data_IF_198163426784
#
_entry.id   IF_198163426784
#
_cell.length_a   1.000
_cell.length_b   1.000
_cell.length_c   1.000
_cell.angle_alpha   90.00
_cell.angle_beta   90.00
_cell.angle_gamma   90.00
#
_symmetry.space_group_name_H-M   'P 1'
#
loop_
_entity.id
_entity.type
_entity.pdbx_description
1 polymer ?
#
# COMPACT_ATOMS: atom_id res chain seq x y z
N UNK A 1 52.81 -21.46 -19.29
CA UNK A 1 51.72 -21.57 -18.78
C UNK A 1 51.00 -19.98 -18.63
N UNK A 2 50.47 -19.78 -19.22
CA UNK A 2 49.35 -18.22 -18.97
C UNK A 2 47.90 -18.95 -18.57
N UNK A 3 47.80 -18.68 -17.25
CA UNK A 3 46.44 -18.10 -16.77
C UNK A 3 45.73 -16.94 -16.80
N UNK A 4 44.86 -17.09 -17.69
CA UNK A 4 44.03 -15.64 -18.11
C UNK A 4 43.26 -15.42 -16.74
N UNK A 5 42.75 -14.96 -15.59
CA UNK A 5 42.10 -14.90 -14.48
C UNK A 5 40.66 -13.91 -15.01
N UNK A 6 39.68 -14.14 -15.37
CA UNK A 6 38.16 -13.09 -15.93
C UNK A 6 38.15 -12.73 -14.09
N UNK A 7 38.17 -11.17 -14.68
CA UNK A 7 37.15 -11.09 -13.32
C UNK A 7 35.55 -10.52 -14.05
N UNK A 8 34.22 -10.87 -13.72
CA UNK A 8 33.40 -11.04 -13.86
C UNK A 8 32.71 -9.76 -13.06
N UNK A 9 32.16 -9.12 -13.71
CA UNK A 9 31.53 -7.77 -13.29
C UNK A 9 30.18 -7.93 -12.97
N UNK A 10 29.71 -8.24 -11.68
CA UNK A 10 28.00 -8.31 -11.11
C UNK A 10 28.13 -6.68 -11.27
N UNK A 11 27.04 -7.08 -12.06
CA UNK A 11 25.93 -5.76 -11.94
C UNK A 11 25.07 -6.30 -11.73
N UNK A 12 25.16 -5.50 -10.29
CA UNK A 12 23.65 -5.21 -9.02
C UNK A 12 22.47 -4.97 -10.30
N UNK A 13 21.70 -5.72 -10.07
CA UNK A 13 20.33 -5.31 -11.02
C UNK A 13 19.31 -4.12 -10.27
N UNK A 14 18.71 -3.45 -11.20
CA UNK A 14 18.09 -2.12 -10.81
C UNK A 14 16.94 -3.28 -9.82
N UNK A 15 16.36 -2.62 -8.35
CA UNK A 15 15.35 -2.70 -7.91
C UNK A 15 14.23 -2.11 -7.94
N UNK A 16 13.57 -2.67 -8.40
CA UNK A 16 12.37 -1.94 -9.26
C UNK A 16 10.86 -2.24 -8.13
N UNK A 17 10.54 -0.83 -7.29
CA UNK A 17 9.47 -0.94 -6.89
C UNK A 17 8.63 -2.11 -7.24
N UNK A 18 7.43 -2.52 -6.35
CA UNK A 18 6.77 -4.04 -6.33
C UNK A 18 5.44 -3.35 -7.16
N UNK A 19 4.98 -4.10 -7.96
CA UNK A 19 3.05 -3.43 -8.40
C UNK A 19 2.20 -2.99 -7.14
N UNK A 20 1.88 -1.59 -7.44
CA UNK A 20 0.54 -1.33 -6.34
C UNK A 20 -0.32 -2.09 -5.94
N UNK A 21 -0.94 -1.85 -5.07
CA UNK A 21 -1.73 -3.22 -4.50
C UNK A 21 -2.91 -3.50 -4.66
N UNK A 22 -3.45 -2.18 -5.39
CA UNK A 22 -4.72 -1.93 -5.97
C UNK A 22 -4.41 -0.61 -7.25
N UNK A 23 -5.19 0.09 -7.61
CA UNK A 23 -5.41 0.95 -9.45
C UNK A 23 -5.88 2.30 -8.49
N UNK A 24 -6.52 1.74 -7.27
CA UNK A 24 -7.25 3.31 -6.58
C UNK A 24 -6.33 3.86 -5.35
N UNK A 25 -6.40 4.96 -5.73
CA UNK A 25 -5.21 6.19 -4.65
C UNK A 25 -5.54 5.70 -3.34
N UNK A 26 -4.17 5.24 -2.24
CA UNK A 26 -4.40 5.25 -0.99
C UNK A 26 -3.16 5.54 -0.58
N UNK A 27 -3.14 5.68 0.87
CA UNK A 27 -1.94 5.69 2.35
C UNK A 27 -1.94 5.83 3.60
N UNK A 28 -1.15 5.60 3.77
CA UNK A 28 -0.93 5.10 5.46
C UNK A 28 -1.27 4.01 5.89
N UNK A 29 -0.09 2.84 5.20
CA UNK A 29 -0.97 1.53 5.45
C UNK A 29 -0.34 0.85 6.65
N UNK A 30 -1.74 0.53 7.18
CA UNK A 30 -1.50 -0.39 8.74
C UNK A 30 -1.65 -1.61 8.21
N UNK A 31 -0.16 -2.66 8.03
CA UNK A 31 -1.03 -4.23 7.58
C UNK A 31 -0.97 -5.08 8.84
N UNK A 32 -2.44 -5.59 9.10
CA UNK A 32 -2.05 -6.92 10.25
C UNK A 32 -2.45 -8.48 9.87
N UNK A 33 -1.71 -9.27 10.54
CA UNK A 33 -2.11 -10.74 10.12
C UNK A 33 -3.30 -11.21 11.08
N UNK A 34 -4.55 -11.90 10.44
CA UNK A 34 -5.48 -12.54 10.75
C UNK A 34 -5.55 -14.12 10.18
N UNK A 35 -5.22 -15.01 11.24
CA UNK A 35 -4.88 -16.63 10.46
C UNK A 35 -4.11 -16.62 9.56
N UNK A 36 -4.79 -17.00 8.20
CA UNK A 36 -4.03 -17.32 7.18
C UNK A 36 -3.85 -16.07 6.40
N UNK A 37 -4.93 -14.69 6.67
CA UNK A 37 -4.75 -13.60 5.95
C UNK A 37 -4.39 -12.08 6.14
N UNK A 38 -3.93 -11.41 5.69
CA UNK A 38 -3.64 -10.40 5.52
C UNK A 38 -4.48 -8.87 5.61
N UNK A 39 -4.93 -8.09 6.15
CA UNK A 39 -5.87 -7.15 6.09
C UNK A 39 -5.05 -5.76 6.28
N UNK A 40 -4.87 -5.11 5.49
CA UNK A 40 -4.02 -3.65 5.12
C UNK A 40 -5.44 -3.02 4.99
N UNK A 41 -5.38 -2.00 6.40
CA UNK A 41 -6.15 -0.47 6.26
C UNK A 41 -5.33 0.58 5.94
N UNK A 42 -6.04 1.27 5.13
CA UNK A 42 -5.44 2.35 4.51
C UNK A 42 -6.26 3.33 4.42
N UNK A 43 -6.01 4.66 3.78
CA UNK A 43 -6.81 5.58 4.07
C UNK A 43 -7.25 6.10 2.14
N UNK A 44 -8.16 6.72 2.16
CA UNK A 44 -9.12 6.17 0.90
C UNK A 44 -9.17 7.37 0.25
N UNK A 45 -8.18 7.57 -0.55
CA UNK A 45 -7.07 8.72 -1.42
C UNK A 45 -7.98 9.28 -2.61
N UNK A 46 -8.64 8.42 -3.16
CA UNK A 46 -9.30 8.53 -4.29
C UNK A 46 -10.16 9.28 -5.05
N UNK A 47 -10.81 10.36 -4.00
CA UNK A 47 -11.35 11.27 -4.10
C UNK A 47 -10.70 12.86 -3.44
N UNK A 48 -9.58 12.28 -2.69
CA UNK A 48 -8.80 13.68 -2.68
C UNK A 48 -8.73 14.92 -3.76
N UNK A 49 -8.52 16.12 -3.18
CA UNK A 49 -8.55 17.14 -4.01
C UNK A 49 -7.12 17.58 -4.38
N UNK A 50 -6.18 16.94 -3.88
CA UNK A 50 -5.18 17.33 -4.51
C UNK A 50 -4.69 18.61 -3.84
N UNK A 51 -5.22 19.62 -3.40
CA UNK A 51 -4.85 20.50 -2.67
C UNK A 51 -4.26 20.48 -1.38
N UNK A 52 -5.01 19.75 -0.80
CA UNK A 52 -4.87 19.01 0.87
C UNK A 52 -4.95 18.19 1.24
N UNK A 53 -4.84 17.39 2.03
CA UNK A 53 -5.08 16.11 2.81
C UNK A 53 -6.59 16.17 2.85
N UNK A 54 -7.71 15.95 2.34
CA UNK A 54 -9.17 15.88 2.67
C UNK A 54 -9.66 14.79 2.86
N UNK A 55 -8.75 13.40 2.74
CA UNK A 55 -9.93 12.20 2.76
C UNK A 55 -10.38 11.86 4.00
N UNK A 56 -11.45 11.13 4.06
CA UNK A 56 -12.56 11.29 5.31
C UNK A 56 -12.68 9.68 5.34
N UNK A 57 -12.38 8.90 4.85
CA UNK A 57 -12.80 7.52 5.09
C UNK A 57 -11.43 6.78 4.64
N UNK A 58 -12.01 5.61 5.49
CA UNK A 58 -10.30 4.41 5.11
C UNK A 58 -10.88 3.34 4.50
N UNK A 59 -10.27 2.48 3.85
CA UNK A 59 -10.47 1.39 3.34
C UNK A 59 -9.83 0.22 3.87
N UNK A 60 -10.51 -0.93 3.58
CA UNK A 60 -9.79 -2.25 3.53
C UNK A 60 -9.34 -3.14 2.44
N UNK A 61 -7.97 -3.46 2.44
CA UNK A 61 -7.39 -4.53 2.03
C UNK A 61 -7.35 -5.74 2.28
N UNK A 62 -7.82 -6.91 1.67
CA UNK A 62 -7.23 -8.43 1.87
C UNK A 62 -6.32 -9.26 0.93
N UNK A 63 -5.28 -9.93 1.34
CA UNK A 63 -4.47 -10.88 0.74
C UNK A 63 -4.17 -12.25 1.58
N UNK A 64 -4.17 -13.27 0.71
CA UNK A 64 -3.65 -14.63 1.48
C UNK A 64 -2.47 -14.87 0.48
N UNK A 65 -1.92 -14.18 -0.07
CA UNK A 65 -0.65 -14.02 -0.61
C UNK A 65 0.44 -13.20 -0.90
N UNK A 66 0.33 -12.15 -0.54
CA UNK A 66 0.77 -10.62 -0.64
C UNK A 66 0.66 -10.14 -2.31
N UNK A 67 0.37 -10.71 -2.94
CA UNK A 67 0.33 -10.08 -4.50
C UNK A 67 -1.14 -10.26 -4.96
N UNK A 68 -2.21 -10.62 -4.79
CA UNK A 68 -3.10 -10.63 -5.41
C UNK A 68 -4.14 -10.20 -4.08
N UNK A 69 -4.69 -8.75 -4.17
CA UNK A 69 -5.46 -8.20 -3.27
C UNK A 69 -6.79 -8.08 -3.70
N UNK A 70 -7.72 -8.22 -2.35
CA UNK A 70 -9.27 -7.70 -2.76
C UNK A 70 -9.59 -6.45 -2.21
N UNK A 71 -9.91 -5.90 -2.93
CA UNK A 71 -10.81 -4.37 -2.57
C UNK A 71 -11.68 -5.07 -1.59
N UNK A 72 -11.83 -4.49 -0.14
CA UNK A 72 -13.49 -4.44 0.94
C UNK A 72 -13.79 -3.89 1.05
N UNK A 73 -13.74 -2.59 0.71
CA UNK A 73 -14.98 -1.53 1.00
C UNK A 73 -14.02 -0.78 1.75
N UNK A 74 -14.82 0.70 1.24
CA UNK A 74 -14.73 1.60 3.03
C UNK A 74 -15.01 1.31 3.84
N UNK A 75 -14.22 0.79 5.06
CA UNK A 75 -15.23 0.49 6.10
C UNK A 75 -15.45 1.52 7.48
N UNK A 76 -14.53 2.43 7.35
CA UNK A 76 -14.72 3.72 8.25
C UNK A 76 -14.65 5.08 7.64
N UNK A 77 -15.51 5.57 8.21
CA UNK A 77 -15.98 7.27 7.81
C UNK A 77 -15.52 8.12 8.84
N UNK A 78 -14.87 9.09 9.17
CA UNK A 78 -14.17 10.01 10.23
C UNK A 78 -15.71 10.69 10.76
N UNK A 79 -16.97 10.60 10.07
CA UNK A 79 -17.76 11.39 10.86
C UNK A 79 -18.78 10.18 12.19
N UNK A 80 -17.99 8.91 12.40
CA UNK A 80 -17.87 8.01 13.21
C UNK A 80 -17.14 8.97 14.79
N UNK A 81 -16.41 10.06 14.69
CA UNK A 81 -15.78 10.06 15.36
C UNK A 81 -16.66 11.55 15.73
N UNK A 82 -17.55 11.93 16.97
CA UNK A 82 -18.73 12.87 17.32
C UNK A 82 -17.45 14.34 17.31
N UNK A 83 -16.09 14.32 17.52
CA UNK A 83 -15.69 15.39 17.53
C UNK A 83 -14.83 15.79 16.37
N UNK A 84 -14.65 14.79 15.61
CA UNK A 84 -13.94 14.87 14.24
C UNK A 84 -14.54 15.91 13.30
N UNK A 85 -13.79 16.58 12.50
CA UNK A 85 -14.55 17.43 11.45
C UNK A 85 -13.81 17.03 10.17
N UNK A 86 -14.04 17.30 8.80
CA UNK A 86 -13.14 16.52 8.05
C UNK A 86 -12.42 18.03 7.40
N UNK A 87 -11.75 18.87 8.31
CA UNK A 87 -10.71 19.83 8.07
C UNK A 87 -9.38 19.41 8.25
N UNK A 88 -8.63 18.07 7.86
CA UNK A 88 -8.13 17.78 7.77
C UNK A 88 -6.93 18.59 6.66
#
# INVERSE_FOLDING_TARGET
>A
MIRTVVFGLMVAGATQAGPPIHERFNADPAPHVFGDKVYLYATDDASNSGKYWDSTSWRLYTSTDLKQWRDDGAFLNVSVFKWAKPDA
#
